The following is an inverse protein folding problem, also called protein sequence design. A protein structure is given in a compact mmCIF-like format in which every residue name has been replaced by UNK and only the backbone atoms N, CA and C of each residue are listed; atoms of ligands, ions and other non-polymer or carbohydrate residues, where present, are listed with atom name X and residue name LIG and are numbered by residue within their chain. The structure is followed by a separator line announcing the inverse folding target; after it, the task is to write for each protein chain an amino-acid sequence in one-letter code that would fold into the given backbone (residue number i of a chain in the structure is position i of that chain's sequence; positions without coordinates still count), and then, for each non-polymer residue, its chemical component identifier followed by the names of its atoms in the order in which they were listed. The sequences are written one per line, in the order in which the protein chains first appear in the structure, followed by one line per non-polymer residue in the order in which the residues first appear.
data_IF_977855107385
#
_entry.id   IF_977855107385
#
_cell.length_a   1.000
_cell.length_b   1.000
_cell.length_c   1.000
_cell.angle_alpha   90.00
_cell.angle_beta   90.00
_cell.angle_gamma   90.00
#
_symmetry.space_group_name_H-M   'P 1'
#
loop_
_entity.id
_entity.type
_entity.pdbx_description
1 polymer ?
#
# COMPACT_ATOMS: atom_id res chain seq x y z
N UNK A 1 5.20 -5.08 -13.35
CA UNK A 1 4.33 -5.61 -12.18
C UNK A 1 4.89 -4.94 -10.77
N UNK A 2 3.62 -3.62 -10.44
CA UNK A 2 3.99 -3.18 -8.73
C UNK A 2 3.41 -3.96 -7.90
N UNK A 3 3.05 -4.74 -7.79
CA UNK A 3 2.45 -5.60 -6.42
C UNK A 3 3.66 -6.78 -6.61
N UNK A 4 4.05 -7.33 -5.37
CA UNK A 4 5.55 -7.91 -5.03
C UNK A 4 4.74 -9.11 -4.30
N UNK A 5 3.81 -9.08 -3.35
CA UNK A 5 2.96 -10.22 -2.74
C UNK A 5 3.41 -9.88 -1.30
N UNK A 6 3.27 -11.31 -0.57
CA UNK A 6 3.64 -10.57 0.84
C UNK A 6 4.97 -10.80 1.22
N UNK A 7 4.99 -9.82 2.18
CA UNK A 7 6.39 -8.89 2.33
C UNK A 7 6.57 -8.93 3.73
N UNK A 8 7.11 -8.79 4.74
CA UNK A 8 7.38 -7.82 5.83
C UNK A 8 8.21 -6.45 5.22
N UNK A 9 7.77 -5.17 5.77
CA UNK A 9 8.43 -4.09 5.89
C UNK A 9 9.93 -3.91 5.86
N UNK A 10 10.48 -5.04 6.33
CA UNK A 10 12.04 -5.28 5.57
C UNK A 10 12.22 -5.66 4.27
N UNK A 11 11.56 -6.90 4.11
CA UNK A 11 11.90 -7.90 2.47
C UNK A 11 11.43 -6.45 1.45
N UNK A 12 10.09 -5.66 1.70
CA UNK A 12 9.82 -4.69 0.64
C UNK A 12 11.00 -3.56 0.69
N UNK A 13 11.87 -3.33 1.61
CA UNK A 13 12.94 -2.54 1.34
C UNK A 13 13.72 -2.78 0.24
N UNK A 14 13.67 -4.22 0.20
CA UNK A 14 15.24 -4.62 -0.79
C UNK A 14 14.32 -5.15 -2.35
N UNK A 15 13.36 -4.76 -1.89
CA UNK A 15 12.44 -5.17 -3.54
C UNK A 15 11.89 -3.54 -4.38
N UNK A 16 11.52 -2.77 -3.24
CA UNK A 16 11.69 -1.42 -3.84
C UNK A 16 13.12 -0.27 -4.13
N UNK A 17 12.97 -0.02 -5.60
CA UNK A 17 13.90 1.02 -6.59
C UNK A 17 13.85 2.09 -6.27
N UNK A 18 14.77 3.07 -6.68
CA UNK A 18 14.56 4.02 -6.28
C UNK A 18 14.15 5.00 -6.88
N UNK A 19 12.95 6.09 -6.34
CA UNK A 19 12.39 6.47 -7.37
C UNK A 19 11.09 5.99 -7.96
N UNK A 20 10.67 4.68 -7.09
CA UNK A 20 9.68 3.74 -7.22
C UNK A 20 8.95 3.51 -6.29
N UNK A 21 7.86 2.52 -6.63
CA UNK A 21 6.96 2.14 -5.39
C UNK A 21 6.88 0.58 -5.47
N UNK A 22 6.09 -0.24 -5.15
CA UNK A 22 5.54 -1.24 -5.04
C UNK A 22 4.80 -1.53 -3.51
N UNK A 23 3.31 -1.99 -4.01
CA UNK A 23 2.26 -2.87 -3.87
C UNK A 23 2.50 -4.14 -2.95
N UNK A 24 2.69 -3.84 -1.54
CA UNK A 24 2.43 -5.74 -0.99
C UNK A 24 1.40 -5.91 -0.06
N UNK A 25 0.98 -7.07 0.62
CA UNK A 25 0.50 -7.27 1.81
C UNK A 25 1.52 -7.53 2.83
N UNK A 26 1.54 -6.72 3.71
CA UNK A 26 2.24 -7.01 5.38
C UNK A 26 2.23 -8.20 5.63
N UNK A 27 3.15 -9.07 6.35
CA UNK A 27 3.34 -10.19 6.96
C UNK A 27 3.25 -9.93 8.61
N UNK A 28 2.02 -9.60 9.50
CA UNK A 28 2.58 -9.71 10.76
C UNK A 28 2.32 -11.34 11.41
N UNK A 29 3.36 -10.61 12.55
CA UNK A 29 3.60 -11.92 13.40
C UNK A 29 2.40 -13.24 13.62
N UNK A 30 2.86 -14.19 13.75
CA UNK A 30 2.13 -15.56 13.99
C UNK A 30 0.63 -15.15 14.76
N UNK A 31 -0.10 -15.67 14.07
CA UNK A 31 -1.71 -15.26 13.99
C UNK A 31 -2.50 -14.51 13.68
N UNK A 32 -2.51 -13.56 12.85
CA UNK A 32 -2.61 -11.96 12.47
C UNK A 32 -3.27 -12.33 10.73
N UNK A 33 -4.47 -13.17 10.48
CA UNK A 33 -4.76 -13.78 9.32
C UNK A 33 -5.19 -12.36 8.74
N UNK A 34 -5.39 -10.98 9.07
CA UNK A 34 -5.27 -9.76 8.76
C UNK A 34 -4.09 -9.59 7.67
N UNK A 35 -3.78 -9.52 6.60
CA UNK A 35 -3.17 -9.11 5.30
C UNK A 35 -3.36 -8.05 5.11
N UNK A 36 -3.17 -6.77 5.78
CA UNK A 36 -3.14 -5.57 5.61
C UNK A 36 -2.26 -5.15 4.14
N UNK A 37 -3.04 -4.22 2.81
CA UNK A 37 -2.20 -3.76 2.15
C UNK A 37 -1.60 -2.62 2.32
N UNK A 38 0.23 -2.24 1.76
CA UNK A 38 0.85 -1.45 1.68
C UNK A 38 0.99 -0.85 0.34
N UNK A 39 1.72 0.19 0.29
CA UNK A 39 2.97 0.72 -0.55
C UNK A 39 4.07 1.52 -0.06
N UNK A 40 4.38 0.51 -0.73
CA UNK A 40 6.49 0.96 0.05
C UNK A 40 7.04 1.98 -1.49
N UNK A 41 7.19 3.24 -1.16
CA UNK A 41 7.62 4.07 -1.90
C UNK A 41 9.11 4.51 -1.76
N UNK A 42 10.37 4.33 -2.32
CA UNK A 42 11.36 4.66 -1.91
C UNK A 42 12.24 6.13 -3.08
N UNK A 43 12.21 6.98 -2.02
CA UNK A 43 12.46 8.29 -2.65
C UNK A 43 13.90 8.47 -3.25
N UNK A 44 14.02 9.65 -4.46
CA UNK A 44 15.38 9.88 -4.73
C UNK A 44 16.41 9.74 -3.94
N UNK A 45 16.31 10.42 -2.71
CA UNK A 45 17.45 10.77 -1.42
C UNK A 45 17.43 8.99 -0.60
N UNK A 46 16.48 7.99 -1.47
CA UNK A 46 16.85 6.60 -0.84
C UNK A 46 16.27 5.96 0.36
N UNK A 47 15.15 7.41 0.98
CA UNK A 47 14.13 6.82 2.14
C UNK A 47 13.11 6.18 1.70
N UNK A 48 13.12 5.22 2.60
CA UNK A 48 11.91 4.36 2.11
C UNK A 48 10.70 4.75 3.07
N UNK A 49 9.38 4.58 2.63
CA UNK A 49 8.12 5.25 3.45
C UNK A 49 7.00 3.87 2.82
N UNK A 50 6.64 3.78 3.93
CA UNK A 50 5.45 2.50 3.95
C UNK A 50 4.06 3.43 3.86
N UNK A 51 2.95 3.44 3.19
CA UNK A 51 1.86 3.99 3.54
C UNK A 51 0.71 3.09 3.44
N UNK A 52 -0.44 2.23 4.45
CA UNK A 52 -1.53 1.80 4.34
C UNK A 52 -2.46 1.94 3.37
N UNK A 53 -2.97 0.67 2.25
CA UNK A 53 -4.17 1.28 1.81
C UNK A 53 -5.17 0.48 2.24
N UNK A 54 -6.63 1.57 2.74
CA UNK A 54 -7.84 1.21 3.29
C UNK A 54 -8.70 0.94 2.66
N UNK A 55 -9.73 0.11 2.86
CA UNK A 55 -10.78 -0.22 2.35
C UNK A 55 -11.95 1.15 3.09
N UNK A 56 -12.67 1.93 2.49
CA UNK A 56 -13.11 2.95 2.60
C UNK A 56 -14.81 2.51 2.32
N UNK A 57 -15.48 1.99 3.28
CA UNK A 57 -16.94 1.50 2.67
C UNK A 57 -18.12 2.74 3.45
N UNK A 58 -18.59 2.85 2.21
CA UNK A 58 -19.81 4.14 2.74
C UNK A 58 -21.18 3.39 2.55
N UNK A 59 -22.25 3.66 3.07
CA UNK A 59 -22.92 3.05 3.37
C UNK A 59 -23.73 3.09 1.50
N UNK A 60 -24.26 1.92 1.28
CA UNK A 60 -24.87 1.61 -0.09
C UNK A 60 -23.64 1.84 -1.40
N UNK A 61 -22.77 2.23 -1.23
CA UNK A 61 -21.80 2.50 -2.38
C UNK A 61 -20.52 1.10 -2.40
N UNK A 62 -20.37 0.83 -3.86
CA UNK A 62 -19.43 -0.36 -3.80
C UNK A 62 -17.85 0.56 -2.64
N UNK A 63 -17.11 -0.39 -2.54
CA UNK A 63 -15.90 0.09 -1.83
C UNK A 63 -14.58 0.30 -2.74
N UNK A 64 -14.35 1.75 -1.69
CA UNK A 64 -13.16 2.35 -2.51
C UNK A 64 -11.83 1.95 -1.57
N UNK A 65 -10.87 2.66 -2.48
CA UNK A 65 -9.29 2.45 -2.21
C UNK A 65 -8.43 3.61 -1.68
N UNK A 66 -7.95 3.79 -0.57
CA UNK A 66 -7.28 5.05 -0.29
C UNK A 66 -5.64 4.67 0.68
N UNK A 67 -4.66 5.75 0.08
CA UNK A 67 -3.49 5.44 0.51
C UNK A 67 -3.49 6.54 2.10
N UNK A 68 -2.79 6.16 2.99
CA UNK A 68 -2.71 6.85 3.99
C UNK A 68 -1.51 7.71 4.30
N UNK A 69 -1.32 8.19 3.41
CA UNK A 69 -0.01 9.09 3.73
C UNK A 69 -0.22 10.15 4.36
N UNK A 70 -1.68 10.65 5.32
CA UNK A 70 -1.66 11.75 6.27
C UNK A 70 -2.55 12.78 6.09
N UNK A 71 -2.90 13.05 4.71
CA UNK A 71 -3.69 13.74 3.94
C UNK A 71 -5.75 13.43 3.81
N UNK A 72 -6.25 13.93 4.93
CA UNK A 72 -7.43 13.95 4.96
C UNK A 72 -8.48 14.03 3.46
N UNK A 73 -8.01 14.66 2.16
CA UNK A 73 -8.42 14.89 1.16
C UNK A 73 -7.93 13.73 -0.22
N UNK A 74 -7.16 12.81 0.85
CA UNK A 74 -6.57 11.96 -0.41
C UNK A 74 -7.80 10.86 -1.23
N UNK A 75 -7.04 11.15 -2.58
CA UNK A 75 -8.09 10.38 -3.44
C UNK A 75 -8.56 8.96 -3.01
N UNK A 76 -9.53 8.74 -3.39
CA UNK A 76 -10.30 7.30 -3.73
C UNK A 76 -10.44 6.76 -4.94
N UNK A 77 -9.84 5.97 -4.88
CA UNK A 77 -9.76 4.62 -6.21
C UNK A 77 -10.92 3.54 -5.65
N UNK A 78 -11.41 3.35 -7.44
CA UNK A 78 -12.46 2.16 -7.00
C UNK A 78 -11.63 0.67 -7.21
N UNK A 79 -10.40 0.64 -7.26
CA UNK A 79 -9.80 -0.64 -7.74
C UNK A 79 -8.52 -0.22 -7.15
N UNK A 80 -7.68 -1.72 -7.44
CA UNK A 80 -6.07 -1.44 -7.33
C UNK A 80 -5.31 -1.07 -8.93
N UNK A 81 -6.23 -1.43 -9.80
CA UNK A 81 -5.30 -0.65 -11.19
C UNK A 81 -5.55 0.76 -11.44
N UNK A 82 -6.82 1.26 -10.64
CA UNK A 82 -6.78 2.51 -11.01
C UNK A 82 -6.30 3.39 -9.92
N UNK A 83 -6.09 2.92 -8.63
CA UNK A 83 -4.77 3.56 -7.41
C UNK A 83 -3.15 3.24 -7.75
N UNK A 84 -2.58 2.48 -9.14
CA UNK A 84 -1.53 2.38 -9.44
C UNK A 84 -1.12 3.34 -10.45
N UNK A 85 -1.84 3.46 -11.62
CA UNK A 85 -2.09 4.20 -13.05
C UNK A 85 -2.06 5.57 -12.97
#
# INVERSE_FOLDING_TARGET
TFYAGRLSAEEARFVVTNGSFVLYHQKKAVDDESCELYVAYRSFARQIYHFPVITIERFRRSPKLRVCYGDPLAPEFRNLTDLVA
#
